data_IF_283861061495
#
_entry.id   IF_283861061495
#
_cell.length_a   1.000
_cell.length_b   1.000
_cell.length_c   1.000
_cell.angle_alpha   90.00
_cell.angle_beta   90.00
_cell.angle_gamma   90.00
#
_symmetry.space_group_name_H-M   'P 1'
#
loop_
_entity.id
_entity.type
_entity.pdbx_description
1 polymer ?
#
# COMPACT_ATOMS: atom_id res chain seq x y z
N UNK A 1 -3.54 -17.98 -11.22
CA UNK A 1 -3.09 -16.92 -11.41
C UNK A 1 -2.79 -15.53 -11.00
N UNK A 2 -2.65 -15.17 -10.16
CA UNK A 2 -3.52 -13.72 -10.17
C UNK A 2 -2.93 -13.00 -11.39
N UNK A 3 -3.56 -11.78 -11.93
CA UNK A 3 -3.29 -10.77 -12.86
C UNK A 3 -2.87 -10.01 -12.22
N UNK A 4 -2.40 -9.40 -11.22
CA UNK A 4 -2.34 -8.58 -10.14
C UNK A 4 -0.69 -8.61 -9.00
N UNK A 5 0.06 -7.78 -9.08
CA UNK A 5 1.16 -7.61 -7.96
C UNK A 5 1.45 -6.55 -6.96
N UNK A 6 1.83 -7.05 -6.23
CA UNK A 6 1.82 -6.07 -5.13
C UNK A 6 2.99 -5.94 -4.66
N UNK A 7 3.97 -4.37 -4.70
CA UNK A 7 5.37 -4.15 -4.50
C UNK A 7 5.40 -3.38 -2.93
N UNK A 8 6.04 -3.88 -2.40
CA UNK A 8 6.81 -2.68 -1.53
C UNK A 8 7.86 -2.28 -1.72
N UNK A 9 7.76 -1.01 -1.55
CA UNK A 9 9.17 -0.41 -1.80
C UNK A 9 10.18 0.28 -0.68
N UNK A 10 11.12 -0.21 -0.16
CA UNK A 10 11.90 0.35 0.72
C UNK A 10 11.36 1.22 1.43
N UNK A 11 11.57 1.99 3.06
CA UNK A 11 10.99 2.50 3.74
C UNK A 11 11.35 3.98 3.26
N UNK A 12 10.01 4.83 3.71
CA UNK A 12 10.64 6.05 3.68
C UNK A 12 10.95 6.74 4.53
N UNK A 13 12.03 7.36 4.94
CA UNK A 13 12.29 7.82 6.60
C UNK A 13 11.88 8.74 6.48
N UNK A 14 10.67 9.35 7.64
CA UNK A 14 9.78 10.64 7.39
C UNK A 14 9.63 10.22 9.45
N UNK A 15 9.33 11.39 9.77
CA UNK A 15 8.70 11.18 11.39
C UNK A 15 7.29 11.12 10.98
N UNK A 16 6.72 10.03 12.08
CA UNK A 16 5.20 10.19 12.09
C UNK A 16 4.36 10.87 12.55
N UNK A 17 3.90 11.64 11.79
CA UNK A 17 3.16 12.88 12.39
C UNK A 17 1.28 12.21 13.08
N UNK A 18 1.76 11.11 12.96
CA UNK A 18 0.23 10.30 13.88
C UNK A 18 0.95 9.15 14.78
N UNK A 19 0.26 9.65 16.06
CA UNK A 19 1.02 8.34 16.77
C UNK A 19 -0.35 7.34 16.74
N UNK A 20 -0.28 5.71 16.26
CA UNK A 20 -0.55 5.03 16.27
C UNK A 20 -0.98 4.63 17.48
N UNK A 21 -2.77 4.25 17.43
CA UNK A 21 -3.43 4.39 18.39
C UNK A 21 -3.66 2.58 18.09
N UNK A 22 -3.03 2.18 18.61
CA UNK A 22 -3.00 0.47 18.15
C UNK A 22 -4.20 -0.47 19.24
N UNK A 23 -4.80 -1.27 18.25
CA UNK A 23 -6.04 -1.48 18.68
C UNK A 23 -5.67 -3.00 19.80
N UNK A 24 -6.71 -3.04 20.91
CA UNK A 24 -6.47 -4.40 21.74
C UNK A 24 -6.05 -5.31 21.15
N UNK A 25 -6.92 -5.84 20.12
CA UNK A 25 -6.58 -7.12 19.00
C UNK A 25 -5.12 -6.95 19.10
N UNK A 26 -5.18 -5.83 18.09
CA UNK A 26 -3.23 -5.73 17.60
C UNK A 26 -2.20 -6.02 19.08
N UNK A 27 -2.94 -5.52 19.80
CA UNK A 27 -1.85 -5.63 21.38
C UNK A 27 -1.45 -7.08 21.67
N UNK A 28 -2.78 -7.76 21.72
CA UNK A 28 -1.93 -9.64 21.77
C UNK A 28 -1.55 -10.03 20.69
N UNK A 29 -1.23 -9.63 19.65
CA UNK A 29 -0.33 -9.99 18.86
C UNK A 29 1.02 -9.79 18.52
N UNK A 30 1.59 -8.47 19.11
CA UNK A 30 2.56 -7.96 19.34
C UNK A 30 3.56 -8.91 20.28
N UNK A 31 2.56 -9.05 21.26
CA UNK A 31 2.92 -9.70 22.59
C UNK A 31 3.29 -11.16 22.03
N UNK A 32 2.45 -11.74 20.92
CA UNK A 32 2.57 -13.01 20.46
C UNK A 32 3.89 -13.31 20.01
N UNK A 33 3.70 -11.96 18.91
CA UNK A 33 5.23 -12.09 18.09
C UNK A 33 6.57 -11.44 18.41
N UNK A 34 6.71 -11.19 19.98
CA UNK A 34 7.50 -10.84 20.73
C UNK A 34 8.54 -9.41 20.18
N UNK A 35 7.16 -8.34 19.65
CA UNK A 35 7.54 -7.24 19.20
C UNK A 35 7.97 -6.45 20.51
N UNK A 36 9.18 -6.27 21.06
CA UNK A 36 9.50 -5.14 22.34
C UNK A 36 9.00 -3.92 21.56
N UNK A 37 8.50 -3.04 23.23
CA UNK A 37 8.33 -1.61 22.76
C UNK A 37 8.97 -0.58 22.85
N UNK A 38 10.57 -1.15 23.11
CA UNK A 38 11.55 -0.27 22.20
C UNK A 38 12.29 -0.46 20.72
N UNK A 39 11.06 -0.86 20.08
CA UNK A 39 11.52 -1.21 18.57
C UNK A 39 11.27 0.38 17.74
N UNK A 40 12.21 1.18 17.17
CA UNK A 40 11.29 2.21 16.51
C UNK A 40 10.40 1.94 15.77
N UNK A 41 9.21 3.14 15.95
CA UNK A 41 7.96 3.02 14.78
C UNK A 41 8.44 2.67 13.38
N UNK A 42 7.55 1.30 13.00
CA UNK A 42 7.63 1.07 12.13
C UNK A 42 7.54 1.78 10.98
N UNK A 43 8.36 1.87 10.04
CA UNK A 43 8.96 2.69 8.24
C UNK A 43 7.55 3.24 7.84
N UNK A 44 7.61 4.27 7.37
CA UNK A 44 6.56 4.45 6.53
C UNK A 44 6.88 3.66 5.15
N UNK A 45 6.14 2.91 4.80
CA UNK A 45 6.02 1.85 3.28
C UNK A 45 5.08 3.01 2.43
N UNK A 46 5.98 2.65 0.97
CA UNK A 46 5.36 3.18 0.19
C UNK A 46 5.24 2.05 -0.80
N UNK A 47 4.06 2.12 -1.32
CA UNK A 47 3.59 0.43 -1.52
C UNK A 47 2.70 0.53 -3.20
N UNK A 48 3.15 -0.01 -4.39
CA UNK A 48 2.36 0.01 -5.30
C UNK A 48 1.45 -1.55 -6.11
N UNK A 49 0.79 -0.77 -6.71
CA UNK A 49 -0.11 -1.92 -7.14
C UNK A 49 -0.01 -2.13 -8.88
N UNK A 50 0.47 -3.33 -9.34
CA UNK A 50 0.85 -3.78 -11.04
C UNK A 50 -0.61 -4.13 -11.41
N UNK A 51 -1.02 -3.97 -12.59
CA UNK A 51 -2.05 -4.87 -13.29
C UNK A 51 -1.37 -5.54 -14.25
N UNK A 52 -1.29 -6.74 -14.59
CA UNK A 52 -1.02 -7.73 -15.85
C UNK A 52 -1.72 -6.89 -17.10
N UNK A 53 -2.33 -6.03 -17.80
CA UNK A 53 -2.64 -5.81 -18.78
C UNK A 53 -2.23 -5.62 -20.47
N UNK A 54 -3.17 -6.00 -21.35
CA UNK A 54 -2.93 -5.93 -22.67
C UNK A 54 -2.57 -4.61 -23.32
N UNK A 55 -1.54 -4.33 -24.01
CA UNK A 55 -1.13 -3.43 -25.25
C UNK A 55 -1.30 -3.61 -26.77
N UNK A 56 -2.08 -2.66 -26.82
CA UNK A 56 -2.13 -3.28 -28.38
C UNK A 56 -3.02 -4.23 -28.96
N UNK A 57 -3.47 -5.04 -28.14
CA UNK A 57 -4.39 -6.48 -27.72
C UNK A 57 -3.38 -7.59 -27.73
N UNK A 58 -1.70 -7.32 -28.41
CA UNK A 58 -1.17 -8.32 -28.21
C UNK A 58 0.27 -8.34 -27.13
N UNK A 59 0.60 -7.51 -26.97
CA UNK A 59 1.65 -8.03 -25.77
C UNK A 59 0.97 -7.51 -24.40
N UNK A 60 1.44 -8.66 -23.11
CA UNK A 60 0.70 -8.14 -21.75
C UNK A 60 1.72 -7.41 -21.27
N UNK A 61 1.90 -6.07 -20.58
CA UNK A 61 2.93 -5.35 -19.44
C UNK A 61 1.92 -5.17 -18.22
N UNK A 62 2.83 -5.26 -17.00
CA UNK A 62 2.65 -4.72 -15.85
C UNK A 62 2.37 -3.28 -15.76
N UNK A 63 1.57 -3.34 -15.55
CA UNK A 63 1.43 -1.10 -15.69
C UNK A 63 0.58 -1.36 -13.99
N UNK A 64 1.41 -0.03 -13.25
CA UNK A 64 1.18 0.46 -12.33
C UNK A 64 -0.10 1.19 -12.13
N UNK A 65 -1.32 0.42 -11.32
CA UNK A 65 -2.84 0.80 -11.34
C UNK A 65 -3.18 1.84 -10.35
N UNK A 66 -2.19 1.79 -8.82
CA UNK A 66 -2.21 2.19 -7.83
C UNK A 66 -1.34 2.34 -7.14
N UNK A 67 -1.24 3.42 -5.99
CA UNK A 67 0.16 3.86 -5.09
C UNK A 67 -0.47 4.08 -3.48
N UNK A 68 0.32 4.06 -2.61
CA UNK A 68 -0.30 3.77 -1.24
C UNK A 68 1.06 4.82 -0.65
N UNK A 69 1.01 5.85 0.20
CA UNK A 69 1.73 6.54 1.13
C UNK A 69 0.96 6.97 2.53
N UNK A 70 0.50 6.36 3.27
CA UNK A 70 -0.73 6.63 4.24
C UNK A 70 -2.06 7.21 3.01
N UNK A 71 -2.02 7.30 2.68
CA UNK A 71 -2.98 7.56 1.65
C UNK A 71 -3.15 6.74 -0.21
N UNK A 72 -4.22 6.62 -0.59
CA UNK A 72 -4.22 5.56 -1.58
C UNK A 72 -3.93 7.00 -2.90
N UNK A 73 -3.94 6.96 -4.13
CA UNK A 73 -3.78 7.31 -5.23
C UNK A 73 -4.12 6.38 -6.25
N UNK A 74 -4.88 6.72 -7.18
CA UNK A 74 -5.16 5.51 -8.59
C UNK A 74 -4.91 6.00 -9.95
N UNK A 75 -4.45 5.77 -10.73
CA UNK A 75 -4.31 5.75 -11.92
C UNK A 75 -6.04 6.25 -12.47
N UNK A 76 -6.22 7.31 -13.23
CA UNK A 76 -7.26 7.95 -14.10
C UNK A 76 -7.52 7.45 -15.42
N UNK A 77 -8.59 7.31 -15.76
CA UNK A 77 -8.81 7.01 -17.26
C UNK A 77 -8.03 7.75 -18.32
N UNK A 78 -7.57 6.99 -19.12
CA UNK A 78 -6.45 7.71 -20.35
C UNK A 78 -5.27 7.29 -19.48
N UNK A 79 -4.46 6.60 -18.61
CA UNK A 79 -3.39 6.86 -17.68
C UNK A 79 -2.58 7.89 -17.63
N UNK A 80 -2.64 9.36 -17.82
CA UNK A 80 -1.90 10.27 -17.79
C UNK A 80 -2.11 11.35 -16.36
N UNK A 81 -2.89 10.48 -15.27
CA UNK A 81 -2.72 11.70 -14.14
C UNK A 81 -2.80 10.12 -13.29
N UNK A 82 -2.77 11.24 -11.92
CA UNK A 82 -3.17 10.18 -10.49
C UNK A 82 -4.20 11.27 -10.19
N UNK A 83 -5.27 10.40 -9.50
CA UNK A 83 -5.97 10.73 -8.73
C UNK A 83 -5.75 11.42 -7.26
N UNK A 84 -6.64 12.63 -6.36
CA UNK A 84 -5.92 12.69 -5.58
C UNK A 84 -6.16 11.82 -4.36
N UNK A 85 -5.17 12.40 -3.55
CA UNK A 85 -4.66 10.93 -2.38
C UNK A 85 -6.26 11.22 -1.91
N UNK A 86 -6.58 9.96 -0.99
CA UNK A 86 -7.86 9.71 -0.31
C UNK A 86 -7.23 8.44 0.60
N UNK A 87 -8.22 8.62 1.15
CA UNK A 87 -8.43 7.11 2.39
C UNK A 87 -9.03 6.05 1.76
N UNK A 88 -8.18 4.78 1.50
CA UNK A 88 -8.65 3.66 0.72
C UNK A 88 -10.66 2.73 1.25
N UNK A 89 -11.04 2.35 0.87
CA UNK A 89 -12.02 1.85 1.10
C UNK A 89 -11.95 0.58 0.49
N UNK A 90 -11.93 -0.48 1.20
CA UNK A 90 -11.98 -1.95 0.54
C UNK A 90 -13.87 -2.75 0.70
N UNK A 91 -13.48 -3.19 -0.34
CA UNK A 91 -14.80 -4.17 -0.34
C UNK A 91 -14.59 -5.35 0.55
N UNK A 92 -15.79 -5.52 1.54
CA UNK A 92 -16.26 -7.16 1.92
C UNK A 92 -16.99 -7.79 1.01
N UNK A 93 -16.50 -8.73 0.43
CA UNK A 93 -17.40 -9.64 -0.82
C UNK A 93 -17.90 -10.38 0.17
#
# INVERSE_FOLDING_TARGET
>A
WSSTFLRVVQPVFNHSIFTSAVSPAAERIRFILGEEDDSPAPPQLFTELDELLAVDGQEMEWKETARWIKFEEKVEQGGERWSKPHVATLSLH
#
